data_IF_966921853909
#
_entry.id   IF_966921853909
#
_cell.length_a   1.000
_cell.length_b   1.000
_cell.length_c   1.000
_cell.angle_alpha   90.00
_cell.angle_beta   90.00
_cell.angle_gamma   90.00
#
_symmetry.space_group_name_H-M   'P 1'
#
loop_
_entity.id
_entity.type
_entity.pdbx_description
1 polymer ?
#
# COMPACT_ATOMS: atom_id res chain seq x y z
N UNK A 1 22.97 -1.64 16.84
CA UNK A 1 21.86 -0.52 16.01
C UNK A 1 21.82 -1.00 14.56
N UNK A 2 20.83 -1.42 14.03
CA UNK A 2 20.83 -1.94 12.66
C UNK A 2 20.34 -0.90 11.86
N UNK A 3 21.03 -0.69 10.58
CA UNK A 3 20.69 0.82 9.84
C UNK A 3 19.61 -0.39 8.97
N UNK A 4 18.43 0.03 8.92
CA UNK A 4 17.28 0.00 8.39
C UNK A 4 17.99 0.57 7.00
N UNK A 5 17.98 -0.63 6.05
CA UNK A 5 18.45 0.21 4.59
C UNK A 5 17.10 0.80 3.99
N UNK A 6 17.31 2.25 3.80
CA UNK A 6 15.93 3.38 3.57
C UNK A 6 16.16 2.23 1.84
N UNK A 7 15.01 1.36 1.67
CA UNK A 7 14.41 1.16 0.31
C UNK A 7 14.68 2.10 -0.34
N UNK A 8 15.61 2.48 -1.30
CA UNK A 8 15.26 3.34 -2.48
C UNK A 8 14.35 3.14 -3.25
N UNK A 9 13.15 3.20 -2.46
CA UNK A 9 11.88 3.12 -3.06
C UNK A 9 11.17 4.53 -2.95
N UNK A 10 10.87 5.27 -3.94
CA UNK A 10 9.87 6.22 -3.64
C UNK A 10 8.95 6.33 -3.57
N UNK A 11 8.35 6.68 -2.34
CA UNK A 11 6.89 6.06 -1.48
C UNK A 11 5.95 6.78 -2.43
N UNK A 12 5.63 7.59 -3.03
CA UNK A 12 4.68 7.99 -4.14
C UNK A 12 4.54 7.22 -5.25
N UNK A 13 5.98 6.62 -5.98
CA UNK A 13 5.71 5.43 -6.87
C UNK A 13 5.00 4.41 -6.74
N UNK A 14 5.51 4.03 -5.25
CA UNK A 14 5.03 2.78 -4.81
C UNK A 14 3.63 2.65 -4.43
N UNK A 15 2.74 4.40 -4.16
CA UNK A 15 1.53 4.20 -4.05
C UNK A 15 0.47 4.28 -5.23
N UNK A 16 1.13 5.28 -6.25
CA UNK A 16 0.62 5.01 -7.72
C UNK A 16 0.57 3.24 -7.91
N UNK A 17 1.72 2.37 -8.10
CA UNK A 17 1.67 1.27 -8.54
C UNK A 17 0.37 0.61 -7.72
N UNK A 18 0.44 0.89 -6.34
CA UNK A 18 -0.39 0.37 -5.52
C UNK A 18 -1.89 0.30 -5.93
N UNK A 19 -2.34 1.57 -6.54
CA UNK A 19 -3.45 2.39 -6.62
C UNK A 19 -3.70 1.72 -8.25
N UNK A 20 -2.95 1.49 -8.93
CA UNK A 20 -3.18 0.64 -10.02
C UNK A 20 -3.32 -0.47 -9.79
N UNK A 21 -2.81 -1.19 -9.33
CA UNK A 21 -2.34 -2.47 -8.96
C UNK A 21 -4.22 -3.09 -8.05
N UNK A 22 -4.51 -2.24 -7.17
CA UNK A 22 -5.76 -2.27 -6.95
C UNK A 22 -7.03 -1.85 -7.64
N UNK A 23 -6.71 -1.25 -8.38
CA UNK A 23 -8.36 -0.86 -9.47
C UNK A 23 -7.98 -2.03 -10.23
N UNK A 24 -7.09 -2.71 -11.04
CA UNK A 24 -6.96 -3.62 -11.57
C UNK A 24 -7.89 -4.92 -10.72
N UNK A 25 -7.39 -5.10 -9.62
CA UNK A 25 -8.37 -5.78 -8.46
C UNK A 25 -9.94 -5.62 -8.22
N UNK A 26 -10.36 -3.96 -8.62
CA UNK A 26 -11.94 -3.57 -8.77
C UNK A 26 -11.93 -2.93 -7.41
N UNK A 27 -10.75 -2.64 -7.16
CA UNK A 27 -10.30 -2.21 -5.00
C UNK A 27 -10.59 -0.11 -5.55
N UNK A 28 -11.04 0.47 -5.04
CA UNK A 28 -10.57 1.97 -5.21
C UNK A 28 -10.73 2.54 -3.79
N UNK A 29 -9.41 2.77 -3.60
CA UNK A 29 -8.94 3.19 -2.14
C UNK A 29 -8.48 5.03 -2.20
N UNK A 30 -9.64 6.02 -1.93
CA UNK A 30 -9.98 7.31 -2.45
C UNK A 30 -8.29 7.63 -1.47
N UNK A 31 -8.58 7.30 0.02
CA UNK A 31 -7.69 7.38 1.03
C UNK A 31 -6.38 7.21 1.06
N UNK A 32 -5.90 6.26 -0.25
CA UNK A 32 -3.96 5.79 -0.19
C UNK A 32 -3.69 6.43 -0.47
N UNK A 33 -2.63 7.06 0.54
CA UNK A 33 -1.55 8.18 0.72
C UNK A 33 -0.24 7.75 1.50
N UNK A 34 1.00 8.50 1.05
CA UNK A 34 2.10 8.26 1.46
C UNK A 34 2.04 9.17 3.31
N UNK A 35 2.31 7.94 3.99
CA UNK A 35 2.26 8.22 5.56
C UNK A 35 2.97 10.04 5.92
N UNK A 36 2.43 11.24 6.21
CA UNK A 36 2.93 12.37 6.36
C UNK A 36 3.77 12.40 8.25
N UNK A 37 3.43 11.29 8.85
CA UNK A 37 3.49 11.14 10.43
C UNK A 37 5.30 10.84 10.49
N UNK A 38 5.37 9.74 9.68
CA UNK A 38 6.64 8.95 9.46
C UNK A 38 7.38 9.12 8.52
N UNK A 39 8.13 10.49 7.47
CA UNK A 39 8.26 10.31 6.58
C UNK A 39 9.57 9.22 6.16
N UNK A 40 10.39 8.93 7.00
CA UNK A 40 11.60 8.31 7.26
C UNK A 40 11.49 7.03 7.34
N UNK A 41 10.27 6.68 7.92
CA UNK A 41 9.69 5.42 7.63
C UNK A 41 8.95 4.72 6.00
N UNK A 42 8.66 5.83 5.41
CA UNK A 42 8.12 5.15 3.78
C UNK A 42 6.87 4.38 4.02
N UNK A 43 6.22 4.72 4.80
CA UNK A 43 4.47 4.12 5.36
C UNK A 43 3.74 4.70 4.60
N UNK A 44 2.69 3.94 3.85
CA UNK A 44 1.58 4.12 3.28
C UNK A 44 0.52 3.86 3.98
N UNK A 45 -0.34 4.86 4.49
CA UNK A 45 -1.42 5.24 5.04
C UNK A 45 -2.89 4.58 3.89
N UNK A 46 -3.21 3.39 4.27
CA UNK A 46 -4.40 3.07 3.57
C UNK A 46 -5.79 3.99 4.00
N UNK A 47 -5.73 4.73 4.76
CA UNK A 47 -7.05 5.58 5.39
C UNK A 47 -8.36 4.63 5.48
N UNK A 48 -9.20 5.09 5.66
CA UNK A 48 -10.80 4.38 6.42
C UNK A 48 -10.80 3.49 5.41
N UNK A 49 -10.80 2.31 4.99
CA UNK A 49 -10.96 1.47 4.14
C UNK A 49 -12.53 0.47 5.17
N UNK A 50 -13.36 0.21 4.12
CA UNK A 50 -14.57 -0.83 4.27
C UNK A 50 -14.05 -1.92 4.77
N UNK A 51 -14.87 -2.27 5.75
CA UNK A 51 -14.49 -3.59 5.81
C UNK A 51 -14.51 -4.84 4.41
N UNK A 52 -15.30 -4.93 3.90
CA UNK A 52 -15.59 -5.51 2.61
C UNK A 52 -13.93 -5.02 1.36
N UNK A 53 -13.69 -4.33 1.49
CA UNK A 53 -12.52 -4.03 0.74
C UNK A 53 -11.62 -4.40 1.12
N UNK A 54 -11.02 -4.22 2.78
CA UNK A 54 -10.25 -4.82 3.33
C UNK A 54 -10.10 -6.63 3.03
N UNK A 55 -11.15 -7.44 2.97
CA UNK A 55 -11.47 -7.99 2.89
C UNK A 55 -10.89 -8.77 1.15
N UNK A 56 -11.75 -8.04 0.24
CA UNK A 56 -11.08 -8.39 -1.09
C UNK A 56 -9.77 -7.95 -1.15
N UNK A 57 -9.03 -7.40 -0.76
CA UNK A 57 -7.90 -6.74 -0.50
C UNK A 57 -6.73 -7.89 -0.07
N UNK A 58 -7.09 -8.40 1.48
CA UNK A 58 -6.41 -9.23 1.84
C UNK A 58 -6.38 -10.85 1.00
N UNK A 59 -7.55 -11.16 0.26
CA UNK A 59 -7.44 -12.25 -0.82
C UNK A 59 -6.69 -11.75 -1.79
N UNK A 60 -6.50 -10.59 -2.34
CA UNK A 60 -5.71 -10.08 -3.85
C UNK A 60 -4.71 -10.69 -3.38
N UNK A 61 -4.23 -9.88 -1.84
CA UNK A 61 -2.79 -10.14 -1.36
C UNK A 61 -2.64 -11.91 -1.33
N UNK A 62 -3.29 -12.65 -0.63
CA UNK A 62 -2.95 -13.95 -0.44
C UNK A 62 -2.87 -14.43 -2.17
N UNK A 63 -3.46 -14.03 -3.19
CA UNK A 63 -3.26 -14.57 -4.22
C UNK A 63 -1.68 -14.55 -5.11
N UNK A 64 -1.60 -13.18 -4.95
CA UNK A 64 -0.40 -12.25 -5.09
C UNK A 64 1.02 -12.57 -4.50
N UNK A 65 0.45 -13.63 -3.06
CA UNK A 65 1.93 -13.53 -2.47
C UNK A 65 2.51 -15.09 -2.12
N UNK A 66 2.51 -15.92 -3.15
CA UNK A 66 2.87 -16.90 -3.55
C UNK A 66 3.96 -17.61 -4.71
N UNK A 67 3.95 -15.99 -5.04
CA UNK A 67 5.44 -16.13 -6.23
C UNK A 67 6.56 -15.65 -5.94
#
# INVERSE_FOLDING_TARGET
>A
MAAKKKLDVDPYTVVESLRAALDDAGIVLPSLRVDPASPELKLIELGRVRADVADRLANALRRGGCE
#
